data_IF_231085188763
#
_entry.id   IF_231085188763
#
_cell.length_a   1.000
_cell.length_b   1.000
_cell.length_c   1.000
_cell.angle_alpha   90.00
_cell.angle_beta   90.00
_cell.angle_gamma   90.00
#
_symmetry.space_group_name_H-M   'P 1'
#
loop_
_entity.id
_entity.type
_entity.pdbx_description
1 polymer ?
#
# COMPACT_ATOMS: atom_id res chain seq x y z
N UNK A 1 -1.32 -54.04 -21.61
CA UNK A 1 -1.48 -52.95 -20.80
C UNK A 1 -1.13 -53.09 -19.77
N UNK A 2 -0.67 -52.56 -18.77
CA UNK A 2 -0.29 -52.45 -17.23
C UNK A 2 -1.53 -52.34 -16.60
N UNK A 3 -2.80 -51.62 -17.16
CA UNK A 3 -3.61 -51.27 -16.23
C UNK A 3 -4.73 -52.34 -16.35
N UNK A 4 -4.81 -53.32 -17.32
CA UNK A 4 -5.73 -54.76 -17.63
C UNK A 4 -5.78 -55.77 -16.41
N UNK A 5 -4.06 -55.63 -15.86
CA UNK A 5 -3.73 -56.45 -14.87
C UNK A 5 -3.96 -56.13 -13.31
N UNK A 6 -4.10 -54.67 -13.37
CA UNK A 6 -4.70 -54.52 -12.41
C UNK A 6 -5.59 -54.09 -11.23
N UNK A 7 -6.56 -54.10 -12.81
CA UNK A 7 -7.84 -54.07 -12.62
C UNK A 7 -8.68 -55.75 -12.58
N UNK A 8 -8.16 -55.89 -14.12
CA UNK A 8 -9.52 -57.60 -14.17
C UNK A 8 -8.51 -58.04 -14.30
N UNK A 9 -7.49 -58.50 -14.67
CA UNK A 9 -6.54 -59.67 -14.96
C UNK A 9 -5.89 -60.09 -13.98
N UNK A 10 -5.98 -59.86 -12.70
CA UNK A 10 -5.38 -60.06 -11.44
C UNK A 10 -4.84 -61.73 -11.39
N UNK A 11 -5.83 -62.80 -11.75
CA UNK A 11 -5.43 -63.68 -11.93
C UNK A 11 -4.43 -64.42 -12.56
N UNK A 12 -4.62 -63.91 -14.27
CA UNK A 12 -3.69 -63.54 -15.50
C UNK A 12 -2.29 -62.92 -14.78
N UNK A 13 -2.34 -62.17 -14.63
CA UNK A 13 -1.12 -61.45 -13.67
C UNK A 13 -0.31 -62.53 -12.82
N UNK A 14 -0.98 -63.02 -12.03
CA UNK A 14 -0.30 -64.04 -11.07
C UNK A 14 0.38 -65.04 -11.79
N UNK A 15 -0.26 -65.53 -12.51
CA UNK A 15 -0.05 -66.71 -13.39
C UNK A 15 1.45 -66.42 -14.57
N UNK A 16 1.26 -65.19 -15.19
CA UNK A 16 2.64 -64.55 -15.46
C UNK A 16 3.32 -64.50 -14.95
N UNK A 17 3.39 -64.05 -13.55
CA UNK A 17 4.49 -63.42 -12.09
C UNK A 17 5.00 -65.20 -12.03
N UNK A 18 4.08 -66.07 -11.85
CA UNK A 18 4.52 -67.98 -11.26
C UNK A 18 5.77 -68.55 -12.73
N UNK A 19 4.96 -68.01 -13.80
CA UNK A 19 6.11 -68.33 -15.16
C UNK A 19 7.26 -67.51 -15.19
N UNK A 20 7.63 -66.35 -14.80
CA UNK A 20 8.20 -65.60 -15.09
C UNK A 20 9.68 -66.26 -13.70
N UNK A 21 8.62 -66.37 -12.46
CA UNK A 21 9.69 -67.28 -11.23
C UNK A 21 9.94 -68.46 -11.42
N UNK A 22 9.73 -69.33 -12.59
CA UNK A 22 10.13 -70.48 -13.04
C UNK A 22 11.66 -70.28 -13.66
N UNK A 23 11.26 -69.10 -14.70
CA UNK A 23 12.07 -69.10 -16.22
C UNK A 23 13.52 -68.83 -14.92
N UNK A 24 13.23 -67.66 -13.86
CA UNK A 24 14.18 -67.23 -13.44
C UNK A 24 15.12 -68.33 -12.36
N UNK A 25 14.07 -68.89 -11.61
CA UNK A 25 14.70 -70.27 -11.05
C UNK A 25 15.50 -71.34 -12.14
N UNK A 26 15.20 -71.39 -13.09
CA UNK A 26 15.58 -72.42 -14.25
C UNK A 26 16.88 -71.80 -14.93
N UNK A 27 16.62 -70.72 -14.82
CA UNK A 27 18.17 -69.60 -15.08
C UNK A 27 19.67 -69.98 -14.21
N UNK A 28 18.73 -70.12 -12.97
CA UNK A 28 19.81 -69.68 -11.96
C UNK A 28 20.13 -68.34 -11.35
N UNK A 29 19.02 -67.38 -11.52
CA UNK A 29 19.30 -66.00 -10.79
C UNK A 29 18.52 -66.05 -10.02
N UNK A 30 17.59 -66.92 -9.28
CA UNK A 30 17.11 -66.65 -7.95
C UNK A 30 17.41 -68.66 -7.64
N UNK A 31 17.19 -68.51 -6.30
CA UNK A 31 17.65 -70.06 -5.61
C UNK A 31 16.63 -70.79 -5.63
N UNK A 32 16.48 -72.15 -5.34
CA UNK A 32 15.45 -73.15 -5.54
C UNK A 32 14.29 -72.90 -4.31
N UNK A 33 14.69 -72.62 -3.01
CA UNK A 33 13.91 -72.72 -2.15
C UNK A 33 13.09 -71.13 -1.86
N UNK A 34 14.02 -69.74 -2.41
CA UNK A 34 13.10 -68.58 -2.88
C UNK A 34 12.27 -68.64 -3.61
N UNK A 35 12.70 -69.60 -5.17
CA UNK A 35 11.46 -69.89 -5.88
C UNK A 35 10.16 -70.48 -5.56
N UNK A 36 10.44 -71.76 -4.72
CA UNK A 36 9.49 -72.62 -4.47
C UNK A 36 8.22 -71.54 -3.54
N UNK A 37 8.99 -70.85 -2.25
CA UNK A 37 8.13 -70.14 -1.04
C UNK A 37 7.61 -69.01 -2.18
N UNK A 38 8.01 -68.18 -3.35
CA UNK A 38 7.31 -67.50 -3.82
C UNK A 38 5.72 -67.94 -4.61
N UNK A 39 6.04 -69.15 -4.86
CA UNK A 39 5.13 -69.67 -6.39
C UNK A 39 3.89 -70.51 -4.96
N UNK A 40 4.57 -70.37 -3.71
CA UNK A 40 2.97 -70.91 -2.89
C UNK A 40 2.46 -69.45 -2.11
N UNK A 41 3.28 -68.62 -2.36
CA UNK A 41 2.83 -67.37 -2.06
C UNK A 41 1.78 -66.85 -2.22
N UNK A 42 0.47 -66.00 -1.91
CA UNK A 42 -0.18 -65.90 -2.63
C UNK A 42 -0.37 -64.12 -2.90
N UNK A 43 -0.72 -63.61 -4.22
CA UNK A 43 -0.66 -62.18 -4.17
C UNK A 43 -1.69 -61.89 -3.75
N UNK A 44 -0.96 -60.39 -2.89
CA UNK A 44 -2.26 -59.51 -2.51
C UNK A 44 -2.46 -58.05 -3.08
N UNK A 45 -3.72 -57.62 -2.82
CA UNK A 45 -3.53 -56.07 -3.36
C UNK A 45 -3.70 -55.37 -2.44
N UNK A 46 -3.32 -53.96 -2.35
CA UNK A 46 -3.37 -53.02 -2.04
C UNK A 46 -4.95 -52.80 -1.66
N UNK A 47 -5.84 -52.82 -0.61
CA UNK A 47 -7.20 -52.13 -0.41
C UNK A 47 -7.22 -50.43 -0.48
N UNK A 48 -7.60 -49.93 -1.38
CA UNK A 48 -7.17 -48.06 -1.87
C UNK A 48 -8.44 -47.54 -0.69
N UNK A 49 -9.27 -48.30 0.11
CA UNK A 49 -9.95 -47.65 0.80
C UNK A 49 -9.35 -47.75 1.91
N UNK A 50 -9.24 -49.10 2.46
CA UNK A 50 -8.18 -48.85 3.83
C UNK A 50 -6.98 -48.41 4.05
N UNK A 51 -6.36 -48.07 2.83
CA UNK A 51 -4.93 -48.20 2.14
C UNK A 51 -4.98 -46.65 1.35
N UNK A 52 -5.24 -45.97 1.59
CA UNK A 52 -5.45 -44.88 0.51
C UNK A 52 -3.75 -44.07 0.19
N UNK A 53 -3.64 -43.83 -1.02
CA UNK A 53 -2.22 -43.29 -1.68
C UNK A 53 -1.94 -42.25 -1.11
N UNK A 54 -2.89 -41.52 -0.65
CA UNK A 54 -2.74 -40.26 -0.47
C UNK A 54 -3.09 -39.61 0.90
N UNK A 55 -2.21 -39.69 1.99
CA UNK A 55 -2.49 -39.45 2.81
C UNK A 55 -2.62 -37.95 3.43
N UNK A 56 -3.87 -37.65 4.00
CA UNK A 56 -3.85 -36.19 4.52
C UNK A 56 -3.21 -35.71 5.21
N UNK A 57 -2.61 -34.62 4.75
CA UNK A 57 -1.11 -33.87 5.62
C UNK A 57 -1.81 -32.86 7.15
N UNK A 58 -1.47 -34.12 8.30
CA UNK A 58 -1.90 -32.99 8.73
C UNK A 58 -1.47 -31.35 9.47
N UNK A 59 -2.24 -30.72 8.40
CA UNK A 59 -1.68 -29.14 8.39
C UNK A 59 -2.14 -28.54 9.46
N UNK A 60 -1.21 -27.94 10.34
CA UNK A 60 -1.04 -26.63 11.58
C UNK A 60 -0.41 -26.09 11.06
N UNK A 61 -0.63 -24.70 11.92
CA UNK A 61 0.07 -23.03 11.30
C UNK A 61 1.52 -23.48 11.00
N UNK A 62 2.12 -23.87 11.90
CA UNK A 62 3.49 -24.23 11.58
C UNK A 62 4.04 -24.77 10.36
N UNK A 63 3.35 -25.66 9.97
CA UNK A 63 3.59 -26.76 9.09
C UNK A 63 3.36 -26.06 7.69
N UNK A 64 1.78 -25.25 7.76
CA UNK A 64 1.57 -24.28 6.27
C UNK A 64 2.72 -23.39 6.07
N UNK A 65 2.94 -22.77 7.03
CA UNK A 65 4.19 -21.58 6.57
C UNK A 65 5.61 -22.12 6.70
N UNK A 66 5.92 -23.05 6.86
CA UNK A 66 7.49 -24.19 6.38
C UNK A 66 7.01 -24.58 5.10
N UNK A 67 6.11 -25.00 4.82
CA UNK A 67 6.15 -25.88 3.31
C UNK A 67 5.51 -24.47 2.20
N UNK A 68 4.81 -23.36 2.69
CA UNK A 68 4.82 -22.11 1.77
C UNK A 68 5.72 -21.37 1.14
N UNK A 69 7.04 -21.55 2.67
CA UNK A 69 8.19 -21.34 2.24
C UNK A 69 9.18 -21.83 1.19
N UNK A 70 8.83 -23.23 1.34
CA UNK A 70 9.69 -24.17 1.07
C UNK A 70 9.30 -23.99 -0.70
N UNK A 71 8.10 -24.10 -1.23
CA UNK A 71 7.69 -23.80 -1.99
C UNK A 71 8.12 -22.84 -2.43
N UNK A 72 8.03 -21.48 -1.95
CA UNK A 72 8.74 -21.01 -2.70
C UNK A 72 10.40 -20.75 -3.47
N UNK A 73 10.97 -20.96 -2.23
CA UNK A 73 12.44 -21.39 -1.78
C UNK A 73 12.33 -22.60 -3.51
N UNK A 74 11.88 -23.54 -3.50
CA UNK A 74 12.17 -24.18 -4.83
C UNK A 74 11.60 -24.05 -5.95
N UNK A 75 11.11 -23.05 -5.96
CA UNK A 75 9.75 -22.29 -6.55
C UNK A 75 8.85 -23.13 -7.65
N UNK A 76 8.46 -23.94 -6.77
CA UNK A 76 7.39 -25.30 -6.54
C UNK A 76 6.30 -24.94 -6.43
N UNK A 77 4.90 -25.13 -7.03
CA UNK A 77 3.50 -25.62 -6.22
C UNK A 77 3.52 -26.25 -5.13
N UNK A 78 2.91 -26.22 -4.25
CA UNK A 78 2.45 -27.15 -3.12
C UNK A 78 2.56 -28.62 -3.80
N UNK A 79 1.04 -28.60 -4.64
CA UNK A 79 1.18 -30.03 -5.73
C UNK A 79 2.08 -30.69 -5.75
N UNK A 80 3.15 -30.02 -6.52
CA UNK A 80 4.35 -30.43 -6.90
C UNK A 80 5.12 -30.88 -5.98
N UNK A 81 5.34 -30.15 -4.65
CA UNK A 81 6.50 -30.08 -3.32
C UNK A 81 6.08 -31.74 -2.91
N UNK A 82 4.68 -31.78 -2.81
CA UNK A 82 3.90 -33.00 -2.37
C UNK A 82 4.33 -34.36 -3.21
N UNK A 83 5.01 -34.11 -4.11
CA UNK A 83 5.63 -35.34 -5.19
C UNK A 83 7.21 -35.32 -4.91
N UNK A 84 7.77 -34.51 -4.69
CA UNK A 84 9.12 -34.65 -3.75
C UNK A 84 9.70 -35.60 -2.72
N UNK A 85 10.30 -36.23 -2.88
CA UNK A 85 11.02 -37.08 -1.91
C UNK A 85 12.10 -36.53 -1.35
N UNK A 86 11.62 -35.70 -0.58
CA UNK A 86 12.50 -34.09 0.24
C UNK A 86 12.33 -34.40 1.90
N UNK A 87 13.03 -34.10 2.36
CA UNK A 87 13.13 -34.10 4.20
C UNK A 87 14.03 -32.43 4.11
N UNK A 88 13.13 -31.70 5.12
CA UNK A 88 13.50 -30.02 5.60
C UNK A 88 13.33 -30.04 6.71
N UNK A 89 14.11 -29.46 7.48
CA UNK A 89 14.43 -28.80 8.55
C UNK A 89 13.80 -26.94 8.74
N UNK A 90 12.66 -26.80 9.83
CA UNK A 90 12.58 -25.13 10.01
C UNK A 90 13.27 -25.06 11.19
N UNK A 91 13.86 -23.65 11.24
CA UNK A 91 14.10 -23.03 12.25
C UNK A 91 12.51 -22.67 13.86
N UNK A 92 11.63 -23.11 13.03
CA UNK A 92 9.99 -22.92 13.63
C UNK A 92 10.38 -23.98 15.10
N UNK A 93 9.99 -23.52 16.47
CA UNK A 93 9.99 -24.28 17.79
C UNK A 93 8.24 -24.51 17.81
N UNK A 94 8.70 -26.38 17.59
CA UNK A 94 6.75 -26.87 17.43
C UNK A 94 6.18 -26.56 18.33
N UNK A 95 6.75 -26.80 19.93
CA UNK A 95 5.79 -26.48 20.71
C UNK A 95 5.48 -25.33 21.28
N UNK A 96 6.26 -24.19 21.49
CA UNK A 96 5.96 -23.10 21.26
C UNK A 96 4.81 -22.46 20.22
N UNK A 97 5.22 -23.27 18.96
CA UNK A 97 3.96 -22.19 17.99
C UNK A 97 2.83 -22.63 18.09
N UNK A 98 2.52 -24.15 18.97
CA UNK A 98 1.35 -24.90 19.50
C UNK A 98 0.94 -24.07 20.66
N UNK A 99 1.44 -23.68 21.45
CA UNK A 99 1.16 -23.12 23.06
C UNK A 99 0.81 -21.47 22.04
N UNK A 100 1.38 -20.73 21.67
CA UNK A 100 0.99 -19.38 20.82
C UNK A 100 -0.08 -19.52 20.27
N UNK A 101 -0.24 -20.68 19.44
CA UNK A 101 -1.33 -20.56 18.30
C UNK A 101 -2.74 -21.18 19.51
N UNK A 102 -2.61 -21.96 20.16
CA UNK A 102 -4.05 -22.04 21.26
C UNK A 102 -4.26 -21.04 21.90
N UNK A 103 -3.13 -20.13 22.77
CA UNK A 103 -3.56 -18.79 23.51
C UNK A 103 -3.86 -17.93 22.76
N UNK A 104 -3.21 -17.30 21.43
CA UNK A 104 -4.46 -16.77 20.03
C UNK A 104 -5.99 -16.91 19.88
N UNK A 105 -6.34 -18.18 19.77
CA UNK A 105 -7.60 -18.87 19.72
C UNK A 105 -8.19 -18.47 21.34
N UNK A 106 -7.35 -18.60 22.14
CA UNK A 106 -7.93 -18.48 23.78
C UNK A 106 -8.63 -16.93 23.80
N UNK A 107 -7.77 -16.07 23.26
CA UNK A 107 -8.54 -14.93 23.02
C UNK A 107 -10.01 -14.53 22.48
N UNK A 108 -10.60 -15.31 21.92
CA UNK A 108 -12.14 -15.34 21.33
C UNK A 108 -12.83 -15.83 22.49
N UNK A 109 -12.44 -16.35 23.38
CA UNK A 109 -13.11 -16.76 24.96
C UNK A 109 -13.69 -15.63 25.37
N UNK A 110 -14.64 -15.11 25.47
CA UNK A 110 -14.69 -13.59 26.43
C UNK A 110 -14.11 -14.00 28.05
N UNK A 111 -14.36 -15.02 28.47
CA UNK A 111 -14.04 -15.29 29.78
C UNK A 111 -12.42 -15.37 30.33
N UNK A 112 -11.56 -15.90 28.97
CA UNK A 112 -10.19 -15.39 28.98
C UNK A 112 -9.59 -14.33 28.43
N UNK A 113 -10.62 -13.73 27.57
CA UNK A 113 -10.48 -12.45 27.27
C UNK A 113 -10.08 -11.23 28.53
N UNK A 114 -11.61 -11.38 29.11
CA UNK A 114 -11.79 -10.95 30.26
C UNK A 114 -10.50 -10.98 31.83
N UNK A 115 -9.95 -11.92 31.52
CA UNK A 115 -8.49 -12.43 32.91
C UNK A 115 -7.36 -12.09 31.76
N UNK A 116 -7.35 -12.00 31.04
CA UNK A 116 -5.88 -11.28 30.62
C UNK A 116 -6.21 -9.58 30.30
N UNK A 117 -7.34 -9.30 30.37
CA UNK A 117 -7.49 -8.23 30.61
C UNK A 117 -7.98 -7.02 29.18
N UNK A 118 -8.55 -7.78 28.10
CA UNK A 118 -8.63 -7.55 26.94
C UNK A 118 -10.24 -6.62 26.58
N UNK A 119 -11.16 -7.10 28.09
CA UNK A 119 -12.27 -6.54 28.21
C UNK A 119 -12.54 -5.12 28.91
N UNK A 120 -12.91 -3.77 28.85
CA UNK A 120 -12.80 -2.96 29.35
C UNK A 120 -13.76 -1.65 28.69
N UNK A 121 -13.76 -0.25 29.20
CA UNK A 121 -13.73 0.73 28.60
C UNK A 121 -12.90 1.27 27.19
N UNK A 122 -13.39 1.33 26.09
CA UNK A 122 -13.14 1.41 24.77
C UNK A 122 -11.92 -0.33 24.69
N UNK A 123 -11.93 -1.07 25.44
CA UNK A 123 -11.57 -2.13 25.03
C UNK A 123 -12.46 -2.84 24.33
N UNK A 124 -12.47 -4.65 23.89
CA UNK A 124 -13.29 -5.31 23.46
C UNK A 124 -14.55 -5.26 24.50
N UNK A 125 -15.62 -5.98 23.78
CA UNK A 125 -16.34 -6.08 24.41
C UNK A 125 -16.62 -7.63 24.42
N UNK A 126 -17.53 -8.38 25.22
CA UNK A 126 -17.78 -9.64 24.76
C UNK A 126 -18.47 -10.22 23.75
N UNK A 127 -18.88 -9.36 22.63
CA UNK A 127 -19.27 -10.05 21.71
C UNK A 127 -18.56 -9.73 20.41
N UNK A 128 -17.71 -8.84 20.96
CA UNK A 128 -16.94 -8.27 19.69
C UNK A 128 -15.00 -9.50 20.15
N UNK A 129 -14.91 -10.08 20.89
CA UNK A 129 -14.22 -10.99 21.13
C UNK A 129 -13.61 -11.97 19.61
N UNK A 130 -14.85 -12.39 18.98
CA UNK A 130 -14.31 -13.41 17.96
C UNK A 130 -14.80 -12.86 17.16
N UNK A 131 -14.60 -11.31 16.78
CA UNK A 131 -14.57 -10.49 15.68
C UNK A 131 -13.23 -9.86 15.54
N UNK A 132 -12.36 -9.86 16.38
CA UNK A 132 -10.83 -9.64 16.36
C UNK A 132 -9.66 -10.59 15.67
N UNK A 133 -8.79 -10.29 15.23
CA UNK A 133 -8.09 -11.21 14.73
C UNK A 133 -6.33 -10.75 15.25
N UNK A 134 -5.62 -11.84 16.01
CA UNK A 134 -4.49 -11.56 16.33
C UNK A 134 -3.51 -12.28 15.75
N UNK A 135 -2.35 -11.72 15.28
CA UNK A 135 -1.32 -12.25 15.01
C UNK A 135 0.06 -12.08 16.04
N UNK A 136 0.86 -13.42 15.12
CA UNK A 136 1.96 -13.09 16.75
C UNK A 136 3.34 -13.70 15.64
N UNK A 137 4.54 -13.03 15.65
CA UNK A 137 6.02 -13.61 15.22
C UNK A 137 6.98 -13.43 16.47
N UNK A 138 7.44 -14.39 16.46
CA UNK A 138 8.68 -14.29 17.31
C UNK A 138 10.11 -14.48 16.36
N UNK A 139 10.79 -13.54 16.77
CA UNK A 139 12.03 -13.74 16.16
C UNK A 139 13.30 -13.95 17.32
N UNK A 140 13.97 -14.47 17.32
CA UNK A 140 15.64 -14.81 18.10
C UNK A 140 16.62 -14.71 17.29
N UNK A 141 17.19 -13.54 17.85
CA UNK A 141 18.35 -12.51 17.22
C UNK A 141 19.95 -13.59 17.75
N UNK A 142 20.06 -14.42 16.65
CA UNK A 142 21.46 -15.06 17.01
C UNK A 142 22.78 -14.49 16.45
N UNK A 143 23.88 -14.54 16.51
CA UNK A 143 24.89 -14.12 15.87
C UNK A 143 24.56 -13.89 14.21
N UNK A 144 24.37 -14.76 13.64
CA UNK A 144 23.68 -14.59 12.12
C UNK A 144 23.02 -13.99 11.89
N UNK A 145 21.86 -13.44 12.53
CA UNK A 145 20.62 -12.74 12.52
C UNK A 145 19.37 -13.15 13.07
N UNK A 146 18.34 -13.07 12.84
CA UNK A 146 17.12 -13.07 13.06
C UNK A 146 16.58 -14.47 12.77
N UNK A 147 16.19 -15.30 13.45
CA UNK A 147 15.89 -16.46 13.29
C UNK A 147 14.14 -16.41 13.51
N UNK A 148 13.19 -17.26 12.49
CA UNK A 148 11.90 -16.96 13.33
C UNK A 148 11.78 -18.09 13.72
N UNK A 149 11.50 -17.98 14.99
CA UNK A 149 11.10 -18.98 16.12
C UNK A 149 9.55 -19.69 16.42
N UNK A 150 8.62 -18.46 15.89
CA UNK A 150 6.98 -18.63 15.89
C UNK A 150 6.63 -18.10 14.88
N UNK A 151 5.50 -18.01 14.34
CA UNK A 151 5.07 -17.03 13.51
C UNK A 151 3.19 -17.88 13.27
N UNK A 152 2.46 -17.57 13.91
CA UNK A 152 0.93 -17.82 13.74
C UNK A 152 -0.20 -16.60 13.81
N UNK A 153 -1.29 -16.69 13.76
CA UNK A 153 -2.66 -16.11 13.80
C UNK A 153 -3.53 -16.79 14.11
N UNK A 154 -4.74 -16.47 14.76
CA UNK A 154 -6.08 -16.74 14.93
C UNK A 154 -6.82 -16.98 14.17
N UNK A 155 -6.44 -17.33 13.04
CA UNK A 155 -7.56 -17.52 11.82
C UNK A 155 -7.59 -18.84 11.17
N UNK A 156 -8.31 -19.43 10.95
CA UNK A 156 -8.77 -20.89 10.46
C UNK A 156 -8.51 -21.13 8.57
N UNK A 157 -7.56 -19.48 8.09
CA UNK A 157 -8.10 -19.38 6.53
C UNK A 157 -6.53 -19.86 6.54
N UNK A 158 -6.42 -20.05 5.20
CA UNK A 158 -5.31 -19.88 4.34
C UNK A 158 -4.39 -18.31 4.30
N UNK A 159 -5.13 -17.69 4.65
CA UNK A 159 -4.33 -16.66 4.25
C UNK A 159 -3.88 -15.99 5.46
N UNK A 160 -2.41 -16.01 5.33
CA UNK A 160 -1.19 -15.74 6.52
C UNK A 160 -1.57 -14.42 6.92
N UNK A 161 -1.92 -13.87 8.21
CA UNK A 161 -1.94 -12.27 8.75
C UNK A 161 -0.77 -11.75 8.74
N UNK A 162 0.99 -12.57 8.76
CA UNK A 162 1.93 -12.29 9.08
C UNK A 162 2.61 -11.80 7.78
N UNK A 163 2.45 -12.75 6.86
CA UNK A 163 3.26 -12.41 5.50
C UNK A 163 2.01 -11.29 4.43
N UNK A 164 0.57 -11.87 4.51
CA UNK A 164 -0.26 -11.14 3.40
C UNK A 164 -0.69 -10.14 3.83
N UNK A 165 -0.48 -9.40 5.14
CA UNK A 165 -0.88 -8.28 5.28
C UNK A 165 -0.19 -6.88 5.22
N UNK A 166 -0.67 -5.68 4.74
CA UNK A 166 -0.09 -3.95 5.34
C UNK A 166 -1.10 -3.32 6.53
N UNK A 167 -0.59 -3.77 7.59
CA UNK A 167 -0.91 -2.84 8.66
C UNK A 167 -0.27 -1.57 8.89
N UNK A 168 -1.52 -0.23 9.25
CA UNK A 168 -0.96 0.55 9.71
C UNK A 168 -0.19 0.76 11.49
N UNK A 169 0.84 0.95 10.93
CA UNK A 169 2.05 0.58 12.04
C UNK A 169 1.80 1.69 13.56
N UNK A 170 0.83 2.46 13.18
CA UNK A 170 0.68 3.40 14.48
C UNK A 170 1.43 4.13 14.68
N UNK A 171 1.52 3.80 16.39
CA UNK A 171 3.21 4.74 16.99
C UNK A 171 4.27 4.15 16.91
N UNK A 172 4.26 2.91 16.76
CA UNK A 172 5.62 2.20 15.96
C UNK A 172 6.47 2.46 15.04
N UNK A 173 5.83 3.47 14.13
CA UNK A 173 6.55 4.33 12.89
C UNK A 173 7.10 5.51 13.46
N UNK A 174 7.01 5.86 15.29
CA UNK A 174 8.06 6.48 15.50
C UNK A 174 9.71 6.66 15.67
N UNK A 175 9.63 5.35 15.91
CA UNK A 175 10.93 4.55 15.72
C UNK A 175 11.51 4.81 14.52
N UNK A 176 10.80 4.76 13.45
CA UNK A 176 11.54 4.74 12.13
C UNK A 176 11.69 6.33 11.37
N UNK A 177 11.10 7.41 11.99
CA UNK A 177 11.33 8.43 12.49
C UNK A 177 12.56 9.04 13.14
N UNK A 178 12.99 8.71 13.95
CA UNK A 178 13.39 8.84 15.26
C UNK A 178 15.26 8.35 14.86
N UNK A 179 14.59 6.75 13.90
CA UNK A 179 16.55 6.26 13.26
C UNK A 179 16.59 7.21 11.98
N UNK A 180 15.69 7.41 11.51
CA UNK A 180 16.28 8.41 10.14
C UNK A 180 16.45 9.68 10.47
N UNK A 181 16.30 10.29 11.59
CA UNK A 181 16.36 11.64 12.06
C UNK A 181 18.29 11.26 12.61
N UNK A 182 18.55 10.69 13.03
CA UNK A 182 19.67 10.25 13.68
C UNK A 182 20.98 9.97 13.16
N UNK A 183 20.26 9.14 11.67
CA UNK A 183 20.93 8.99 10.66
C UNK A 183 21.46 9.90 9.67
N UNK A 184 19.76 11.05 9.81
CA UNK A 184 20.65 12.73 9.22
C UNK A 184 21.82 13.31 10.12
N UNK A 185 21.44 13.10 11.93
CA UNK A 185 22.65 13.58 12.38
C UNK A 185 23.96 13.27 12.49
N UNK A 186 23.96 11.85 11.83
CA UNK A 186 25.28 11.19 11.68
C UNK A 186 26.31 11.88 10.60
N UNK A 187 25.18 12.01 9.42
CA UNK A 187 25.25 12.68 8.08
C UNK A 187 26.02 13.86 8.03
N UNK A 188 25.28 14.65 8.86
CA UNK A 188 25.72 16.02 9.21
C UNK A 188 26.88 16.07 9.74
N UNK A 189 26.90 15.40 10.72
CA UNK A 189 27.76 15.27 11.77
C UNK A 189 29.56 14.79 10.72
N UNK A 190 29.11 13.86 10.09
CA UNK A 190 30.30 13.44 8.66
C UNK A 190 30.48 14.70 7.73
N UNK A 191 29.79 15.49 7.87
CA UNK A 191 29.93 16.34 6.87
C UNK A 191 30.65 17.53 7.19
N UNK A 192 30.63 17.99 8.65
CA UNK A 192 30.63 19.43 8.88
C UNK A 192 31.75 18.89 10.44
N UNK A 193 31.94 17.74 11.38
CA UNK A 193 32.73 17.63 12.26
C UNK A 193 33.89 17.96 12.02
N UNK A 194 35.05 17.90 10.69
CA UNK A 194 35.81 18.09 10.60
C UNK A 194 36.40 19.48 10.03
N UNK A 195 35.05 20.48 10.09
CA UNK A 195 35.90 21.61 9.67
C UNK A 195 35.88 22.27 10.53
N UNK A 196 36.94 23.64 10.58
CA UNK A 196 37.35 24.51 11.45
C UNK A 196 36.34 25.34 11.56
N UNK A 197 36.29 26.14 12.68
CA UNK A 197 35.25 26.87 13.40
C UNK A 197 35.36 28.01 12.11
N UNK A 198 36.33 28.55 11.99
CA UNK A 198 35.88 29.92 10.52
C UNK A 198 35.43 29.37 9.50
N UNK A 199 35.24 27.47 8.80
CA UNK A 199 34.44 27.24 7.60
C UNK A 199 33.25 27.02 8.06
N UNK A 200 32.80 26.31 9.77
CA UNK A 200 31.68 26.13 10.06
C UNK A 200 30.55 27.55 10.37
N UNK A 201 31.30 29.07 10.28
CA UNK A 201 30.60 30.17 9.63
C UNK A 201 30.45 30.47 8.73
N UNK A 202 30.88 30.13 7.70
CA UNK A 202 30.72 30.15 6.57
C UNK A 202 29.76 29.46 5.62
N UNK A 203 29.24 28.79 6.22
CA UNK A 203 27.95 27.21 5.81
C UNK A 203 26.78 27.92 5.71
N UNK A 204 26.26 28.17 4.59
CA UNK A 204 24.99 28.38 4.20
C UNK A 204 24.00 27.70 4.49
N UNK A 205 23.03 27.59 5.54
CA UNK A 205 21.87 27.30 5.32
C UNK A 205 20.29 27.26 5.46
N UNK A 206 19.91 27.32 4.51
CA UNK A 206 18.61 27.61 4.24
C UNK A 206 17.87 27.19 5.62
N UNK A 207 16.98 28.47 5.63
CA UNK A 207 16.04 28.87 6.85
C UNK A 207 15.32 27.85 7.38
N UNK A 208 14.64 27.24 6.54
CA UNK A 208 13.54 25.71 6.65
C UNK A 208 14.34 24.49 7.03
N UNK A 209 15.73 24.66 7.10
CA UNK A 209 16.27 23.12 7.41
C UNK A 209 16.85 23.37 8.65
N UNK A 210 16.23 23.07 9.39
CA UNK A 210 16.37 23.31 11.03
C UNK A 210 17.48 22.06 11.73
N UNK A 211 17.72 21.32 10.86
CA UNK A 211 18.17 20.14 11.19
C UNK A 211 20.08 20.18 11.24
N UNK A 212 20.06 21.18 9.95
CA UNK A 212 21.42 21.32 9.21
C UNK A 212 22.12 22.35 10.20
N UNK A 213 20.75 23.35 9.87
CA UNK A 213 21.15 24.85 11.01
C UNK A 213 21.45 23.94 12.60
N UNK A 214 21.21 23.72 13.19
CA UNK A 214 21.63 22.91 14.53
C UNK A 214 22.22 22.09 14.57
N UNK A 215 22.74 21.39 13.60
CA UNK A 215 24.06 20.75 13.75
C UNK A 215 25.53 21.21 13.76
N UNK A 216 25.07 22.28 12.33
CA UNK A 216 26.43 23.48 12.41
C UNK A 216 26.82 24.36 13.65
N UNK A 217 25.42 24.46 14.46
CA UNK A 217 25.64 25.70 15.74
C UNK A 217 25.91 24.60 16.95
N UNK A 218 25.14 23.24 17.01
CA UNK A 218 26.13 22.63 17.74
C UNK A 218 27.71 22.50 17.90
N UNK A 219 28.23 22.34 16.42
CA UNK A 219 30.02 22.23 16.31
C UNK A 219 30.59 22.98 16.08
N UNK A 220 29.99 24.11 16.54
CA UNK A 220 30.48 25.78 16.50
C UNK A 220 30.25 26.18 18.25
N UNK A 221 29.38 25.60 18.63
CA UNK A 221 29.46 25.93 20.68
C UNK A 221 30.28 24.68 21.38
N UNK A 222 30.51 23.40 20.80
CA UNK A 222 31.42 22.08 21.24
C UNK A 222 32.56 21.99 20.82
N UNK A 223 33.20 22.08 21.50
CA UNK A 223 34.90 21.78 21.28
C UNK A 223 34.90 20.59 21.07
N UNK A 224 34.38 19.61 22.29
CA UNK A 224 34.24 18.23 22.00
C UNK A 224 33.38 17.93 20.90
N UNK A 225 33.71 17.48 19.43
CA UNK A 225 32.65 17.25 18.59
C UNK A 225 32.55 15.30 18.47
N UNK A 226 33.16 14.50 19.20
CA UNK A 226 32.37 13.10 19.26
C UNK A 226 30.91 12.40 18.36
N UNK A 227 30.68 11.50 18.01
CA UNK A 227 29.64 11.47 17.48
C UNK A 227 28.77 11.00 18.45
N UNK A 228 28.79 10.02 19.00
CA UNK A 228 27.88 9.86 20.21
C UNK A 228 27.23 10.74 20.96
N UNK A 229 28.24 11.47 21.51
CA UNK A 229 27.64 12.82 22.01
C UNK A 229 26.68 13.86 21.45
N UNK A 230 27.12 14.00 20.34
CA UNK A 230 26.14 14.72 19.32
C UNK A 230 24.95 13.92 19.17
N UNK A 231 24.83 12.47 18.74
CA UNK A 231 23.49 11.82 18.87
C UNK A 231 22.49 11.88 20.09
N UNK A 232 23.11 11.63 21.14
CA UNK A 232 22.70 12.02 22.52
C UNK A 232 22.08 12.97 22.49
N UNK A 233 22.90 14.12 22.42
CA UNK A 233 22.43 15.60 22.63
C UNK A 233 21.22 16.19 21.37
N UNK A 234 21.41 15.38 20.43
CA UNK A 234 20.45 15.43 19.23
C UNK A 234 18.66 14.36 19.86
N UNK A 235 18.80 13.58 20.61
CA UNK A 235 18.25 13.01 21.16
C UNK A 235 17.47 13.74 22.71
N UNK A 236 18.08 14.86 23.01
CA UNK A 236 17.74 15.68 24.30
C UNK A 236 16.81 16.60 23.63
N UNK A 237 17.07 16.88 22.47
CA UNK A 237 16.67 18.19 21.61
C UNK A 237 14.53 18.22 22.41
N UNK A 238 14.07 19.37 22.31
CA UNK A 238 12.59 19.12 22.95
C UNK A 238 11.79 19.98 21.62
N UNK A 239 10.69 19.57 22.12
CA UNK A 239 9.81 19.89 20.67
C UNK A 239 8.15 20.16 21.62
N UNK A 240 7.86 21.01 20.58
CA UNK A 240 6.31 21.60 21.56
C UNK A 240 5.40 20.19 21.37
N UNK A 241 4.60 19.96 22.31
CA UNK A 241 3.88 18.67 22.44
C UNK A 241 2.01 19.64 21.90
N UNK A 242 2.11 21.17 22.04
CA UNK A 242 1.05 21.87 21.33
C UNK A 242 0.41 21.62 20.10
N UNK A 243 -1.13 21.10 20.39
CA UNK A 243 -1.62 21.17 18.88
C UNK A 243 -2.27 22.21 18.19
N UNK A 244 -1.85 23.33 18.47
CA UNK A 244 -2.01 24.70 18.40
C UNK A 244 -1.91 25.45 16.73
N UNK A 245 -0.99 24.39 16.52
CA UNK A 245 -0.18 24.60 15.34
C UNK A 245 -0.80 24.11 14.41
N UNK A 246 -0.91 24.62 12.93
CA UNK A 246 -1.47 23.47 11.86
C UNK A 246 -0.44 23.60 10.71
N UNK A 247 -0.58 22.30 10.15
CA UNK A 247 0.61 21.44 9.30
C UNK A 247 0.13 21.51 7.59
N UNK A 248 0.91 22.16 7.13
CA UNK A 248 0.52 21.66 5.29
C UNK A 248 0.83 20.78 5.16
N UNK A 249 0.38 19.56 4.59
CA UNK A 249 0.40 18.51 4.08
C UNK A 249 0.32 18.06 2.95
N UNK A 250 0.58 17.13 2.06
CA UNK A 250 0.41 17.17 0.89
C UNK A 250 -1.19 16.87 0.27
N UNK A 251 -1.72 16.46 1.66
CA UNK A 251 -3.79 16.73 1.68
C UNK A 251 -4.39 18.20 1.85
N UNK A 252 -3.47 18.92 2.30
CA UNK A 252 -4.23 20.59 2.82
C UNK A 252 -3.65 20.72 3.98
N UNK A 253 -4.60 21.45 5.19
CA UNK A 253 -4.65 21.65 6.28
C UNK A 253 -4.60 20.42 6.72
N UNK A 254 -3.95 20.42 8.05
CA UNK A 254 -4.31 19.52 9.02
C UNK A 254 -3.65 19.88 10.77
N UNK A 255 -4.57 19.44 11.30
CA UNK A 255 -3.91 19.82 12.75
C UNK A 255 -3.96 18.23 13.53
N UNK A 256 -2.88 17.92 14.46
CA UNK A 256 -2.77 16.83 15.06
C UNK A 256 -3.03 17.28 16.42
N UNK A 257 -3.88 15.79 17.51
CA UNK A 257 -3.59 15.85 18.83
C UNK A 257 -2.96 14.69 19.55
N UNK A 258 -2.83 14.95 20.29
CA UNK A 258 -1.75 13.97 21.39
C UNK A 258 -2.91 13.17 21.94
N UNK A 259 -2.50 11.69 22.19
CA UNK A 259 -4.00 10.79 22.72
C UNK A 259 -3.88 11.54 24.40
N UNK A 260 -3.24 11.90 25.31
CA UNK A 260 -3.39 12.32 26.37
C UNK A 260 -3.32 13.65 26.06
N UNK A 261 -4.65 14.95 26.75
CA UNK A 261 -4.57 16.01 26.64
C UNK A 261 -3.41 16.97 28.03
N UNK A 262 -3.61 15.82 28.43
CA UNK A 262 -2.18 16.36 29.61
C UNK A 262 -0.87 16.85 28.68
N UNK A 263 -0.80 16.55 27.77
CA UNK A 263 0.91 16.40 27.00
C UNK A 263 0.77 17.62 26.45
N UNK A 264 -0.79 18.13 25.81
CA UNK A 264 -0.67 19.56 24.78
C UNK A 264 -0.19 20.78 25.14
N UNK A 265 0.58 21.00 26.96
CA UNK A 265 1.45 22.11 26.90
C UNK A 265 2.95 21.76 27.47
N UNK A 266 2.85 20.40 27.15
CA UNK A 266 4.90 19.89 27.53
C UNK A 266 5.47 20.34 26.02
N UNK A 267 7.13 20.53 26.54
CA UNK A 267 7.81 20.84 25.61
C UNK A 267 8.76 19.40 25.92
N UNK A 268 8.68 18.27 25.41
CA UNK A 268 10.04 17.15 26.14
C UNK A 268 10.49 16.98 25.34
N UNK A 269 11.49 15.88 25.58
CA UNK A 269 12.85 15.51 24.96
C UNK A 269 12.07 15.02 23.86
N UNK A 270 13.12 14.32 23.05
CA UNK A 270 12.63 13.47 21.84
C UNK A 270 12.61 11.90 22.57
N UNK A 271 13.52 11.71 23.86
CA UNK A 271 13.22 10.48 24.11
C UNK A 271 12.43 10.24 24.85
N UNK A 272 11.70 11.24 26.15
CA UNK A 272 10.20 11.28 26.75
C UNK A 272 9.09 11.14 25.92
N UNK A 273 9.24 12.16 24.75
CA UNK A 273 8.20 11.99 23.54
C UNK A 273 8.36 10.16 23.07
N UNK A 274 9.49 9.42 22.71
CA UNK A 274 9.56 8.26 22.16
C UNK A 274 8.64 6.97 23.33
N UNK A 275 9.15 7.55 24.88
CA UNK A 275 8.87 6.79 25.73
C UNK A 275 7.89 6.94 26.27
N UNK A 276 6.96 8.07 26.24
CA UNK A 276 5.75 8.48 26.66
C UNK A 276 4.41 8.20 24.90
N UNK A 277 5.35 8.07 24.23
CA UNK A 277 4.46 8.01 22.69
C UNK A 277 3.84 8.97 22.36
N UNK A 278 4.48 10.73 22.89
CA UNK A 278 3.70 11.64 22.74
C UNK A 278 3.78 12.09 21.27
N UNK A 279 2.58 12.36 20.12
CA UNK A 279 2.64 12.56 18.94
C UNK A 279 3.17 13.63 18.62
N UNK A 280 2.60 14.86 19.00
CA UNK A 280 3.31 16.43 18.59
C UNK A 280 4.49 16.69 17.95
N UNK A 281 5.43 16.18 19.02
CA UNK A 281 6.87 16.37 18.53
C UNK A 281 7.27 15.18 17.47
N UNK A 282 6.62 13.81 17.56
CA UNK A 282 7.27 13.44 15.99
C UNK A 282 6.79 14.00 14.67
N UNK A 283 5.40 14.77 14.58
CA UNK A 283 5.27 15.56 13.23
C UNK A 283 5.75 16.35 13.19
N UNK A 284 6.30 17.11 14.08
CA UNK A 284 6.94 18.00 14.50
C UNK A 284 9.12 17.83 14.04
N UNK A 285 9.05 16.74 14.69
CA UNK A 285 10.36 16.49 13.87
C UNK A 285 10.36 15.50 12.89
N UNK A 286 9.16 14.84 12.07
CA UNK A 286 9.23 14.36 10.77
C UNK A 286 9.17 15.85 9.82
N UNK A 287 8.55 16.84 10.02
CA UNK A 287 8.81 17.96 9.31
C UNK A 287 9.88 18.62 8.94
N UNK A 288 10.60 18.56 9.88
CA UNK A 288 12.21 18.89 10.00
C UNK A 288 12.88 17.53 9.51
N UNK A 289 12.48 16.46 9.49
CA UNK A 289 13.16 15.51 8.53
C UNK A 289 13.13 15.44 6.84
N UNK A 290 11.65 16.20 6.49
CA UNK A 290 11.15 16.34 5.06
C UNK A 290 12.05 17.45 4.68
N UNK A 291 11.80 18.73 5.51
CA UNK A 291 12.45 20.13 5.13
C UNK A 291 14.03 19.24 4.58
N UNK A 292 14.66 18.99 5.57
CA UNK A 292 16.39 18.59 5.25
C UNK A 292 16.57 18.24 4.17
N UNK A 293 15.58 16.65 3.80
CA UNK A 293 15.45 16.09 2.77
C UNK A 293 14.98 17.04 1.27
N UNK A 294 14.07 17.37 0.91
CA UNK A 294 13.72 18.58 0.03
C UNK A 294 15.11 19.79 -0.09
N UNK A 295 15.62 19.99 0.64
CA UNK A 295 16.53 21.48 0.75
C UNK A 295 18.17 20.66 0.49
N UNK A 296 18.86 19.26 0.46
CA UNK A 296 19.47 18.69 0.68
C UNK A 296 19.50 17.88 -0.80
N UNK A 297 18.46 17.88 -1.16
CA UNK A 297 18.44 16.83 -2.48
C UNK A 297 19.44 17.40 -3.69
N UNK A 298 19.70 16.57 -4.84
CA UNK A 298 20.27 17.00 -5.86
C UNK A 298 19.09 17.99 -6.73
N UNK A 299 19.68 18.96 -7.04
CA UNK A 299 18.46 19.67 -7.58
C UNK A 299 17.88 20.28 -7.05
N UNK A 300 18.00 20.97 -5.46
CA UNK A 300 17.03 21.52 -4.32
C UNK A 300 15.25 22.20 -4.79
N UNK A 301 14.25 21.48 -5.23
CA UNK A 301 13.56 22.28 -5.98
C UNK A 301 12.77 23.22 -5.17
N UNK A 302 13.19 23.44 -3.78
CA UNK A 302 12.76 24.52 -3.21
C UNK A 302 14.06 26.00 -3.84
N UNK A 303 15.02 25.63 -3.89
CA UNK A 303 15.86 26.58 -4.46
C UNK A 303 15.28 27.28 -6.07
N UNK A 304 15.10 26.08 -6.72
CA UNK A 304 14.47 26.37 -8.02
C UNK A 304 13.12 26.44 -8.10
N UNK A 305 12.09 26.82 -7.24
CA UNK A 305 10.85 27.02 -6.79
C UNK A 305 11.29 28.20 -6.58
N UNK A 306 12.34 28.67 -5.97
CA UNK A 306 12.42 30.45 -5.16
C UNK A 306 12.29 31.49 -6.85
N UNK A 307 13.66 30.51 -7.42
CA UNK A 307 13.86 31.36 -8.83
C UNK A 307 12.93 31.21 -10.40
N UNK A 308 12.19 32.18 -10.08
CA UNK A 308 11.23 31.92 -11.02
C UNK A 308 11.60 31.84 -12.62
N UNK A 309 13.03 32.00 -12.64
CA UNK A 309 13.67 32.65 -14.47
C UNK A 309 14.77 31.36 -14.38
N UNK A 310 14.60 30.50 -13.57
CA UNK A 310 15.48 28.90 -13.47
C UNK A 310 14.93 28.10 -14.57
N UNK A 311 15.31 28.15 -15.66
CA UNK A 311 15.03 27.04 -16.89
C UNK A 311 14.93 25.66 -16.36
N UNK A 312 15.70 25.26 -15.34
CA UNK A 312 14.64 23.73 -14.45
C UNK A 312 13.54 23.37 -13.98
N UNK A 313 13.01 24.90 -13.43
CA UNK A 313 11.96 25.02 -13.05
C UNK A 313 11.00 24.48 -13.79
N UNK A 314 10.75 24.93 -15.08
CA UNK A 314 9.48 24.29 -15.95
C UNK A 314 9.69 23.13 -16.16
N UNK A 315 11.24 22.30 -16.50
CA UNK A 315 11.10 20.98 -16.83
C UNK A 315 10.62 20.79 -14.78
N UNK A 316 10.52 20.62 -13.99
CA UNK A 316 10.07 20.48 -12.49
C UNK A 316 8.74 20.47 -12.95
N UNK A 317 8.33 21.62 -13.13
CA UNK A 317 6.85 21.62 -12.68
C UNK A 317 6.23 21.10 -13.75
N UNK A 318 6.60 20.86 -15.42
CA UNK A 318 6.01 20.12 -16.15
C UNK A 318 5.94 18.31 -15.71
N UNK A 319 7.05 17.75 -15.19
CA UNK A 319 7.06 16.48 -14.81
C UNK A 319 6.20 16.65 -13.54
N UNK A 320 5.89 17.31 -12.48
CA UNK A 320 5.12 17.43 -11.35
C UNK A 320 4.14 16.98 -12.16
N UNK A 321 3.25 17.78 -13.01
CA UNK A 321 2.04 18.12 -13.78
C UNK A 321 1.92 16.79 -14.56
N UNK A 322 2.62 16.54 -14.91
CA UNK A 322 2.44 14.89 -15.57
C UNK A 322 2.05 14.04 -14.36
N UNK A 323 3.00 13.90 -13.31
CA UNK A 323 2.46 12.76 -12.72
C UNK A 323 1.42 12.68 -11.97
N UNK A 324 1.36 13.54 -11.07
CA UNK A 324 0.33 14.31 -10.19
C UNK A 324 -1.05 14.25 -11.05
N UNK A 325 -1.14 14.38 -12.93
CA UNK A 325 -1.99 14.59 -13.48
C UNK A 325 -2.39 13.13 -13.63
N UNK A 326 -1.53 12.27 -14.18
CA UNK A 326 -1.38 10.66 -14.01
C UNK A 326 -2.52 10.07 -13.28
N UNK A 327 -1.85 10.59 -11.85
CA UNK A 327 -2.42 9.65 -10.78
C UNK A 327 -4.16 10.12 -10.38
N UNK A 328 -4.29 11.23 -10.77
CA UNK A 328 -5.52 11.97 -10.64
C UNK A 328 -6.16 10.88 -11.83
N UNK A 329 -6.04 11.08 -13.15
CA UNK A 329 -6.86 10.56 -14.45
C UNK A 329 -7.10 8.80 -13.93
N UNK A 330 -6.12 8.30 -13.35
CA UNK A 330 -6.02 7.10 -13.20
C UNK A 330 -7.57 6.62 -12.33
N UNK A 331 -7.49 7.68 -11.98
CA UNK A 331 -8.61 7.51 -10.41
C UNK A 331 -9.48 7.59 -10.70
N UNK A 332 -10.14 8.88 -11.48
CA UNK A 332 -11.40 8.91 -12.72
C UNK A 332 -11.50 7.81 -13.61
N UNK A 333 -10.19 7.34 -14.40
CA UNK A 333 -10.41 6.30 -15.15
C UNK A 333 -11.17 4.76 -14.57
N UNK A 334 -11.08 4.46 -13.26
CA UNK A 334 -11.97 3.57 -12.43
C UNK A 334 -12.94 3.30 -12.34
N UNK A 335 -13.59 4.92 -12.23
CA UNK A 335 -14.51 5.12 -12.47
C UNK A 335 -15.72 4.95 -13.17
N UNK A 336 -15.20 4.72 -14.88
CA UNK A 336 -15.71 4.35 -15.73
C UNK A 336 -15.45 3.37 -16.67
N UNK A 337 -14.37 2.70 -16.14
CA UNK A 337 -13.73 1.53 -17.23
C UNK A 337 -14.73 0.16 -17.46
N UNK A 338 -15.46 0.26 -16.58
CA UNK A 338 -16.66 -0.92 -17.12
C UNK A 338 -18.11 -0.94 -17.40
N UNK A 339 -18.14 0.84 -17.67
CA UNK A 339 -19.16 1.28 -17.43
C UNK A 339 -19.49 1.91 -19.78
N UNK A 340 -21.22 1.97 -20.05
CA UNK A 340 -21.17 2.50 -21.30
C UNK A 340 -21.26 3.46 -21.34
N UNK A 341 -21.26 4.16 -22.56
CA UNK A 341 -21.07 5.48 -23.00
C UNK A 341 -22.60 6.28 -21.82
N UNK A 342 -23.90 5.92 -21.94
CA UNK A 342 -24.66 6.87 -21.08
C UNK A 342 -24.16 6.81 -19.44
N UNK A 343 -23.94 5.10 -19.49
CA UNK A 343 -23.79 4.99 -17.98
C UNK A 343 -22.80 6.18 -17.02
N UNK A 344 -21.57 6.38 -18.28
CA UNK A 344 -20.24 7.11 -17.88
C UNK A 344 -20.77 8.83 -17.85
N UNK A 345 -21.63 8.87 -18.76
CA UNK A 345 -22.30 10.27 -18.29
C UNK A 345 -22.77 10.58 -17.41
N UNK A 346 -23.93 9.40 -16.68
CA UNK A 346 -24.80 9.58 -16.00
C UNK A 346 -24.14 9.50 -14.02
N UNK A 347 -23.39 8.64 -14.59
CA UNK A 347 -22.21 8.30 -13.11
C UNK A 347 -21.68 9.89 -12.91
N UNK A 348 -21.19 10.73 -14.25
CA UNK A 348 -20.66 11.80 -14.16
C UNK A 348 -21.24 12.83 -13.13
N UNK A 349 -22.72 13.15 -14.02
CA UNK A 349 -23.93 14.06 -13.28
C UNK A 349 -24.17 13.64 -11.96
N UNK A 350 -24.06 12.52 -11.82
CA UNK A 350 -24.79 11.83 -10.05
C UNK A 350 -23.45 13.03 -9.30
N UNK A 351 -22.44 13.04 -10.00
CA UNK A 351 -21.09 14.14 -9.15
C UNK A 351 -21.27 15.44 -8.67
N UNK A 352 -22.17 15.78 -9.91
CA UNK A 352 -22.82 17.30 -9.66
C UNK A 352 -24.22 17.83 -9.11
N UNK A 353 -23.65 19.22 -8.58
CA UNK A 353 -24.94 19.48 -8.37
C UNK A 353 -25.46 20.40 -9.52
N UNK A 354 -26.69 19.94 -10.09
CA UNK A 354 -26.98 20.55 -10.74
C UNK A 354 -27.33 22.04 -10.98
N UNK A 355 -27.19 22.44 -11.93
CA UNK A 355 -27.43 24.78 -12.06
C UNK A 355 -27.54 24.35 -13.61
N UNK A 356 -28.46 24.94 -14.17
CA UNK A 356 -28.48 25.79 -15.40
C UNK A 356 -26.92 26.24 -16.36
N UNK A 357 -26.59 27.30 -15.19
CA UNK A 357 -24.67 27.30 -15.82
C UNK A 357 -23.69 26.31 -15.64
N UNK A 358 -23.74 24.94 -14.88
CA UNK A 358 -22.78 23.96 -14.62
C UNK A 358 -23.57 22.72 -15.81
N UNK A 359 -24.68 22.68 -15.96
CA UNK A 359 -24.93 22.14 -16.92
C UNK A 359 -24.89 22.70 -18.42
N UNK A 360 -24.85 23.57 -18.48
CA UNK A 360 -24.41 23.99 -19.99
C UNK A 360 -22.94 23.94 -20.17
N UNK A 361 -21.96 24.77 -19.23
CA UNK A 361 -20.93 24.09 -19.64
C UNK A 361 -20.56 22.59 -19.72
N UNK A 362 -21.09 21.46 -19.02
CA UNK A 362 -20.65 20.40 -19.12
C UNK A 362 -21.27 19.71 -20.70
N UNK A 363 -22.69 20.37 -21.14
CA UNK A 363 -23.04 19.66 -22.23
C UNK A 363 -22.41 20.44 -23.20
N UNK A 364 -22.05 21.43 -22.93
CA UNK A 364 -21.56 22.08 -24.62
C UNK A 364 -20.07 21.52 -24.39
N UNK A 365 -19.24 21.06 -23.50
CA UNK A 365 -17.98 21.02 -23.62
C UNK A 365 -17.86 19.45 -24.29
N UNK A 366 -19.14 18.40 -23.49
CA UNK A 366 -18.78 17.28 -23.93
C UNK A 366 -19.37 16.49 -25.19
N UNK A 367 -20.33 17.54 -25.20
CA UNK A 367 -21.33 17.66 -26.76
C UNK A 367 -21.42 18.50 -27.66
N UNK A 368 -20.41 18.98 -28.33
CA UNK A 368 -20.06 20.07 -29.03
C UNK A 368 -20.81 20.04 -30.07
N UNK A 369 -20.85 19.57 -30.58
CA UNK A 369 -22.12 19.35 -31.67
C UNK A 369 -23.08 19.11 -31.88
N UNK A 370 -23.94 19.04 -30.40
CA UNK A 370 -25.50 18.92 -30.15
C UNK A 370 -26.05 20.24 -30.31
N UNK A 371 -27.35 20.40 -31.50
CA UNK A 371 -27.74 21.58 -31.39
C UNK A 371 -28.99 21.73 -30.37
N UNK A 372 -29.57 23.25 -30.40
CA UNK A 372 -29.88 23.88 -29.53
C UNK A 372 -31.09 23.13 -28.83
N UNK A 373 -31.85 22.44 -29.75
CA UNK A 373 -33.31 21.79 -28.95
C UNK A 373 -32.68 20.51 -28.26
N UNK A 374 -31.61 19.95 -28.68
CA UNK A 374 -30.89 18.42 -27.45
C UNK A 374 -30.55 19.35 -26.40
N UNK A 375 -29.51 20.54 -26.24
CA UNK A 375 -29.25 21.24 -25.03
C UNK A 375 -30.37 21.87 -24.73
N UNK A 376 -31.81 22.12 -24.62
CA UNK A 376 -32.88 22.53 -24.42
C UNK A 376 -33.23 21.71 -23.34
N UNK A 377 -33.36 19.79 -23.99
CA UNK A 377 -33.64 18.98 -23.35
C UNK A 377 -32.88 18.43 -22.05
N UNK A 378 -31.54 18.62 -22.39
CA UNK A 378 -30.68 18.19 -21.68
C UNK A 378 -31.40 18.70 -20.27
N UNK A 379 -30.87 20.19 -20.76
CA UNK A 379 -30.62 20.91 -18.92
C UNK A 379 -31.98 21.29 -18.45
N UNK A 380 -33.01 20.52 -18.90
CA UNK A 380 -34.32 20.58 -18.12
C UNK A 380 -34.69 19.71 -17.34
N UNK A 381 -33.84 18.43 -18.20
CA UNK A 381 -34.43 17.18 -17.55
C UNK A 381 -32.83 16.59 -16.64
N UNK A 382 -32.74 17.22 -16.34
CA UNK A 382 -31.38 17.50 -15.26
C UNK A 382 -31.20 18.28 -14.28
N UNK A 383 -32.38 19.16 -14.30
CA UNK A 383 -32.18 20.45 -13.01
C UNK A 383 -33.55 19.43 -12.45
N UNK A 384 -32.73 19.39 -10.93
CA UNK A 384 -33.55 18.78 -10.10
C UNK A 384 -34.74 19.54 -9.53
N UNK A 385 -34.78 21.00 -9.39
CA UNK A 385 -35.59 21.37 -8.91
C UNK A 385 -36.65 22.06 -9.52
N UNK A 386 -37.87 22.02 -9.17
CA UNK A 386 -38.86 22.93 -10.21
C UNK A 386 -39.62 24.05 -10.05
N UNK A 387 -38.58 24.94 -9.16
CA UNK A 387 -38.63 26.22 -9.16
C UNK A 387 -37.64 26.66 -10.32
N UNK A 388 -36.41 25.98 -10.30
CA UNK A 388 -35.25 26.38 -11.17
C UNK A 388 -35.62 26.41 -12.54
N UNK A 389 -36.12 25.37 -12.90
CA UNK A 389 -37.09 24.50 -13.99
C UNK A 389 -38.13 25.52 -14.35
N UNK A 390 -38.97 26.03 -13.33
CA UNK A 390 -40.54 27.37 -14.03
C UNK A 390 -39.37 28.55 -14.16
N UNK A 391 -38.38 29.29 -13.74
CA UNK A 391 -37.36 30.21 -13.97
C UNK A 391 -36.99 30.11 -15.46
N UNK A 392 -37.04 29.03 -15.74
CA UNK A 392 -35.89 28.89 -17.06
C UNK A 392 -36.47 29.01 -18.20
N UNK A 393 -36.55 30.09 -18.89
CA UNK A 393 -36.72 31.03 -19.98
C UNK A 393 -36.11 30.20 -21.45
N UNK A 394 -36.81 29.91 -22.52
CA UNK A 394 -35.96 30.06 -23.83
C UNK A 394 -35.20 30.62 -24.10
N UNK A 395 -35.32 31.60 -23.73
CA UNK A 395 -34.17 33.20 -23.84
C UNK A 395 -32.79 32.71 -22.84
N UNK A 396 -33.41 32.22 -21.69
CA UNK A 396 -31.78 32.07 -21.10
C UNK A 396 -31.21 31.05 -21.50
N UNK A 397 -31.98 29.76 -22.19
CA UNK A 397 -31.40 28.86 -22.55
C UNK A 397 -30.35 29.14 -23.94
N UNK A 398 -30.90 29.92 -24.90
CA UNK A 398 -30.09 30.78 -25.84
C UNK A 398 -28.99 31.22 -25.23
N UNK A 399 -29.15 32.16 -24.78
CA UNK A 399 -28.02 32.58 -24.09
C UNK A 399 -26.83 31.87 -23.25
N UNK A 400 -27.26 30.67 -22.79
CA UNK A 400 -26.37 29.72 -22.27
C UNK A 400 -25.83 28.77 -23.42
N UNK A 401 -26.30 28.18 -24.20
CA UNK A 401 -25.89 27.59 -25.00
C UNK A 401 -25.00 29.00 -26.29
N UNK A 402 -24.60 30.07 -26.49
CA UNK A 402 -23.82 30.20 -26.90
C UNK A 402 -22.99 30.91 -26.21
N UNK A 403 -23.00 31.18 -24.59
CA UNK A 403 -22.19 31.50 -23.94
C UNK A 403 -21.22 30.91 -23.43
N UNK A 404 -21.51 29.34 -23.61
CA UNK A 404 -20.79 28.22 -23.37
C UNK A 404 -19.99 27.15 -24.40
N UNK A 405 -20.46 27.96 -25.59
CA UNK A 405 -20.03 26.82 -26.97
C UNK A 405 -18.76 26.91 -26.80
N UNK A 406 -18.54 25.46 -27.46
CA UNK A 406 -16.79 25.07 -27.86
C UNK A 406 -15.75 26.01 -27.81
N UNK A 407 -14.71 26.05 -27.16
CA UNK A 407 -13.59 26.88 -26.92
C UNK A 407 -14.06 28.42 -26.61
N UNK A 408 -15.12 28.39 -25.68
CA UNK A 408 -15.53 29.49 -25.10
C UNK A 408 -14.58 29.73 -23.95
N UNK A 409 -14.41 28.43 -23.42
CA UNK A 409 -13.40 28.38 -22.38
C UNK A 409 -12.03 27.47 -22.38
N UNK A 410 -11.11 27.59 -21.43
CA UNK A 410 -10.28 26.58 -21.28
C UNK A 410 -10.28 25.51 -20.68
N UNK A 411 -10.15 24.39 -20.76
CA UNK A 411 -9.99 23.35 -20.08
C UNK A 411 -10.05 23.19 -18.16
N UNK A 412 -9.13 24.36 -17.31
CA UNK A 412 -9.46 24.32 -16.34
C UNK A 412 -10.45 25.28 -15.89
N UNK A 413 -10.93 26.51 -16.60
CA UNK A 413 -11.86 27.35 -16.70
C UNK A 413 -13.22 26.45 -16.39
N UNK A 414 -13.85 25.70 -17.69
CA UNK A 414 -14.67 24.80 -17.78
C UNK A 414 -14.91 24.00 -16.81
N UNK A 415 -13.54 23.36 -15.81
CA UNK A 415 -14.23 22.82 -14.65
C UNK A 415 -14.28 23.29 -13.51
N UNK A 416 -13.88 24.64 -13.53
CA UNK A 416 -14.23 25.51 -12.43
C UNK A 416 -16.17 26.01 -12.05
N UNK A 417 -15.92 26.25 -13.62
CA UNK A 417 -17.37 26.59 -14.02
C UNK A 417 -18.26 25.31 -13.38
N UNK A 418 -17.94 24.16 -14.03
CA UNK A 418 -18.77 23.00 -13.82
C UNK A 418 -18.88 22.77 -12.17
N UNK A 419 -17.66 22.79 -11.29
CA UNK A 419 -17.18 22.53 -10.39
C UNK A 419 -17.19 21.17 -10.10
N UNK A 420 -16.67 21.11 -11.08
CA UNK A 420 -15.55 19.37 -11.17
C UNK A 420 -14.25 19.65 -11.30
N UNK A 421 -13.66 18.61 -11.16
CA UNK A 421 -12.12 18.34 -11.48
C UNK A 421 -11.58 18.42 -13.04
N UNK A 422 -11.08 19.42 -13.83
CA UNK A 422 -11.54 19.34 -15.02
C UNK A 422 -10.71 18.26 -15.90
N UNK A 423 -9.59 17.51 -15.41
CA UNK A 423 -9.00 15.80 -16.22
C UNK A 423 -10.26 14.99 -16.01
N UNK A 424 -11.53 15.14 -15.16
CA UNK A 424 -12.38 14.53 -14.89
C UNK A 424 -13.44 14.53 -16.59
N UNK A 425 -13.62 15.74 -16.57
CA UNK A 425 -14.30 16.35 -17.26
C UNK A 425 -13.61 16.12 -18.76
N UNK A 426 -12.27 15.79 -19.25
CA UNK A 426 -11.95 15.59 -20.47
C UNK A 426 -11.78 14.44 -20.24
N UNK A 427 -11.58 13.26 -19.32
CA UNK A 427 -11.46 12.21 -19.44
C UNK A 427 -12.96 11.32 -20.06
N UNK A 428 -13.81 12.43 -19.54
CA UNK A 428 -15.45 11.35 -20.18
C UNK A 428 -15.89 12.22 -21.37
N UNK A 429 -15.35 13.07 -21.74
CA UNK A 429 -14.98 13.70 -22.86
C UNK A 429 -14.67 13.18 -24.06
N UNK A 430 -13.15 12.40 -23.98
CA UNK A 430 -12.38 11.23 -24.44
C UNK A 430 -13.35 9.97 -24.95
N UNK A 431 -13.74 9.13 -23.50
CA UNK A 431 -14.30 8.00 -23.54
C UNK A 431 -15.59 8.29 -24.01
N UNK A 432 -16.23 8.88 -24.52
CA UNK A 432 -17.83 9.59 -25.48
C UNK A 432 -17.16 9.30 -27.18
N UNK A 433 -16.02 10.23 -26.90
CA UNK A 433 -15.45 10.09 -28.49
C UNK A 433 -14.72 8.69 -29.20
N UNK A 434 -13.95 7.80 -27.40
CA UNK A 434 -13.19 6.80 -28.09
C UNK A 434 -14.43 5.68 -26.88
N UNK A 435 -15.06 5.14 -26.61
CA UNK A 435 -15.63 4.19 -26.41
C UNK A 435 -15.19 2.92 -25.29
N UNK A 436 -14.48 2.42 -26.54
CA UNK A 436 -13.20 0.99 -26.50
C UNK A 436 -11.60 1.43 -25.92
N UNK A 437 -11.31 2.73 -25.85
CA UNK A 437 -9.89 3.03 -25.50
C UNK A 437 -9.46 2.43 -24.16
N UNK A 438 -8.36 2.05 -23.61
CA UNK A 438 -7.52 1.28 -22.82
C UNK A 438 -6.77 3.19 -22.08
N UNK A 439 -6.38 2.41 -20.43
CA UNK A 439 -5.94 3.90 -19.92
C UNK A 439 -4.56 3.93 -20.67
N UNK A 440 -3.81 3.25 -20.86
CA UNK A 440 -2.93 4.12 -21.97
C UNK A 440 -3.25 4.78 -22.56
N UNK A 441 -3.92 4.66 -23.47
CA UNK A 441 -4.53 5.77 -24.63
C UNK A 441 -5.10 6.58 -24.14
N UNK A 442 -5.96 7.24 -22.91
CA UNK A 442 -6.29 8.34 -22.60
C UNK A 442 -4.97 8.64 -21.58
N UNK A 443 -3.83 8.19 -21.50
CA UNK A 443 -2.90 8.55 -20.67
C UNK A 443 -1.99 9.32 -21.44
N UNK A 444 -1.68 8.76 -22.36
CA UNK A 444 -1.26 9.15 -23.59
C UNK A 444 -1.46 10.64 -24.19
N UNK A 445 -3.09 10.70 -24.47
CA UNK A 445 -3.75 11.81 -25.07
C UNK A 445 -3.92 12.90 -24.39
N UNK A 446 -3.98 12.41 -23.20
CA UNK A 446 -4.22 13.90 -22.13
C UNK A 446 -3.43 15.02 -21.96
N UNK A 447 -1.79 14.42 -21.65
CA UNK A 447 -0.33 14.50 -22.02
C UNK A 447 -0.30 16.46 -21.88
N UNK A 448 -1.12 17.19 -22.85
CA UNK A 448 -1.32 18.85 -22.97
C UNK A 448 -2.50 18.94 -21.84
N UNK A 449 -3.57 18.01 -21.69
CA UNK A 449 -4.67 18.76 -20.52
C UNK A 449 -4.06 18.46 -19.16
N UNK A 450 -3.05 17.89 -18.85
CA UNK A 450 -2.37 17.34 -17.79
C UNK A 450 -1.63 18.82 -17.59
N UNK A 451 -1.08 19.33 -18.50
CA UNK A 451 -0.26 20.32 -18.55
C UNK A 451 -0.97 22.05 -18.01
N UNK A 452 -2.30 21.68 -19.26
CA UNK A 452 -3.16 23.08 -18.77
C UNK A 452 -3.85 22.97 -17.88
N UNK A 453 -4.18 22.08 -16.96
CA UNK A 453 -4.90 22.15 -15.17
C UNK A 453 -3.88 22.83 -14.45
N UNK A 454 -2.65 22.44 -14.47
CA UNK A 454 -2.11 22.68 -14.05
C UNK A 454 -1.01 23.99 -14.64
N UNK A 455 -1.62 24.46 -15.22
CA UNK A 455 -1.17 25.92 -15.93
C UNK A 455 -0.56 27.18 -14.98
N UNK A 456 -1.50 27.16 -13.87
CA UNK A 456 -1.43 28.06 -12.47
C UNK A 456 0.01 27.71 -12.03
N UNK A 457 0.59 26.53 -11.95
CA UNK A 457 2.19 26.51 -11.72
C UNK A 457 3.12 27.78 -12.25
N UNK A 458 3.01 27.38 -13.39
CA UNK A 458 3.90 28.15 -14.22
C UNK A 458 3.59 29.93 -14.16
N UNK A 459 2.68 30.64 -13.59
CA UNK A 459 2.74 31.58 -13.26
C UNK A 459 3.59 32.15 -12.46
N UNK A 460 4.22 33.41 -12.15
CA UNK A 460 5.31 33.73 -11.03
C UNK A 460 4.10 34.21 -10.23
N UNK A 461 4.83 34.12 -8.80
CA UNK A 461 4.04 34.51 -8.06
C UNK A 461 3.86 36.61 -8.10
N UNK A 462 5.19 37.09 -8.47
CA UNK A 462 5.37 38.15 -8.97
C UNK A 462 4.29 38.52 -9.72
N UNK A 463 3.03 39.21 -9.84
CA UNK A 463 2.60 40.48 -10.29
C UNK A 463 2.95 41.74 -9.58
N UNK A 464 3.56 42.22 -10.80
CA UNK A 464 4.45 43.66 -10.68
C UNK A 464 3.40 44.20 -9.93
#
# INVERSE_FOLDING_TARGET
>A
RPSHYLAKGRAELAELTDSHIRLLAQANIIDRPLAEATLAAKVTYRDWAQQPTLQPIETNKGISVARTRLSNLLNRPLYDLDRLDLSATSTLHGDLQRSVSQYLRDLADPEFAAKVGLLGERLLTPASTTQVRYSFTLFERGADGSRVRVQTDSTDQPFDINEGSKLELGSTAKMRVLTTYLEIIAELHGRYAGMSTAELRKVTVEEPDRLTRWAVDYLLLNKDRDLAKMLSAALDRTYSASPAEAFFTGGGLHRFNNFRREDNERIPTLRESLRESINLPFIRLMRDVVRYSTYQAPNNSAALLKDDDDPRRQEYLSQFADREGTVFLLRFWKRYKDKTTQERLDTFLDGIHPTAIRLAAVHRYLLPGADQATFNAFVRAHLEEPKATSTLTDKRLADLYQSYGPGAYNLPDQGYIARVHPLDLWLVGYLLKHPDAQFKDAAAASRFERQEVYGWLFKSRHKG
#
